data_IF_032200866015
#
_entry.id   IF_032200866015
#
_cell.length_a   1.000
_cell.length_b   1.000
_cell.length_c   1.000
_cell.angle_alpha   90.00
_cell.angle_beta   90.00
_cell.angle_gamma   90.00
#
_symmetry.space_group_name_H-M   'P 1'
#
loop_
_entity.id
_entity.type
_entity.pdbx_description
1 polymer ?
#
# COMPACT_ATOMS: atom_id res chain seq x y z
N UNK A 1 3.47 -2.49 12.87
CA UNK A 1 3.47 -2.24 14.56
C UNK A 1 3.98 -3.43 15.25
N UNK A 2 3.86 -4.72 14.84
CA UNK A 2 4.89 -5.85 14.96
C UNK A 2 6.15 -5.82 14.99
N UNK A 3 6.81 -5.49 14.21
CA UNK A 3 7.96 -5.22 13.82
C UNK A 3 8.58 -3.98 14.10
N UNK A 4 8.19 -3.20 14.26
CA UNK A 4 8.55 -1.89 15.04
C UNK A 4 9.00 -2.61 16.80
N UNK A 5 8.26 -3.42 17.31
CA UNK A 5 8.29 -3.70 18.52
C UNK A 5 8.63 -5.12 19.24
N UNK A 6 9.65 -5.23 18.15
CA UNK A 6 10.87 -6.79 17.71
C UNK A 6 10.10 -7.85 18.03
N UNK A 7 9.09 -8.12 17.82
CA UNK A 7 8.02 -9.54 18.04
C UNK A 7 8.09 -10.43 16.79
N UNK A 8 8.45 -10.14 15.48
CA UNK A 8 9.15 -11.10 14.52
C UNK A 8 10.82 -10.75 14.16
N UNK A 9 10.80 -11.76 13.00
CA UNK A 9 11.99 -11.81 12.33
C UNK A 9 11.63 -10.85 11.28
N UNK A 10 12.76 -10.44 10.74
CA UNK A 10 12.72 -9.34 9.59
C UNK A 10 12.69 -10.20 7.97
N UNK A 11 12.72 -11.96 8.04
CA UNK A 11 12.19 -12.44 7.11
C UNK A 11 10.93 -13.03 7.24
N UNK A 12 10.67 -13.08 8.59
CA UNK A 12 8.80 -13.47 8.74
C UNK A 12 8.40 -12.30 7.65
N UNK A 13 8.40 -11.06 8.01
CA UNK A 13 7.77 -9.58 7.66
C UNK A 13 7.56 -9.38 6.20
N UNK A 14 9.01 -10.82 5.30
CA UNK A 14 9.39 -10.22 3.66
C UNK A 14 8.66 -11.03 2.94
N UNK A 15 8.78 -12.07 3.74
CA UNK A 15 7.73 -13.84 3.20
C UNK A 15 6.41 -13.01 3.42
N UNK A 16 5.66 -13.13 4.57
CA UNK A 16 4.25 -11.98 4.06
C UNK A 16 3.86 -11.31 3.10
N UNK A 17 4.70 -10.25 3.10
CA UNK A 17 4.98 -9.00 2.13
C UNK A 17 4.94 -9.68 0.37
N UNK A 18 5.81 -10.51 0.43
CA UNK A 18 6.13 -11.49 -0.93
C UNK A 18 4.34 -12.35 -1.37
N UNK A 19 4.22 -13.00 -0.22
CA UNK A 19 2.95 -14.13 -0.64
C UNK A 19 1.80 -12.96 -0.81
N UNK A 20 1.68 -12.13 -0.10
CA UNK A 20 0.17 -11.30 -0.36
C UNK A 20 0.57 -10.63 -1.35
N UNK A 21 1.57 -10.25 -2.03
CA UNK A 21 1.95 -9.48 -3.05
C UNK A 21 1.51 -9.88 -4.44
N UNK A 22 2.20 -11.75 -4.19
CA UNK A 22 1.57 -12.76 -5.45
C UNK A 22 0.24 -13.42 -5.42
N UNK A 23 -0.01 -13.10 -4.10
CA UNK A 23 -1.93 -13.53 -3.90
C UNK A 23 -2.64 -12.53 -4.69
N UNK A 24 -2.74 -10.98 -4.36
CA UNK A 24 -3.04 -10.39 -5.04
C UNK A 24 -2.86 -10.34 -6.61
N UNK A 25 -1.82 -10.40 -7.24
CA UNK A 25 -1.52 -10.32 -8.68
C UNK A 25 -1.96 -11.25 -9.85
N UNK A 26 -2.27 -12.16 -8.55
CA UNK A 26 -3.02 -13.40 -9.04
C UNK A 26 -4.58 -13.29 -9.42
N UNK A 27 -5.20 -12.77 -8.16
CA UNK A 27 -6.45 -12.39 -8.20
C UNK A 27 -6.95 -11.01 -8.98
N UNK A 28 -5.99 -10.46 -8.98
CA UNK A 28 -6.11 -9.42 -10.11
C UNK A 28 -6.12 -9.65 -12.00
N UNK A 29 -5.33 -10.94 -11.91
CA UNK A 29 -5.36 -11.36 -13.40
C UNK A 29 -6.27 -12.05 -13.74
N UNK A 30 -6.99 -12.84 -12.68
CA UNK A 30 -8.30 -13.97 -12.75
C UNK A 30 -9.25 -13.06 -13.04
N UNK A 31 -9.62 -11.78 -12.04
CA UNK A 31 -10.28 -10.45 -12.07
C UNK A 31 -10.63 -9.61 -13.25
N UNK A 32 -9.10 -9.28 -14.24
CA UNK A 32 -9.09 -8.91 -15.43
C UNK A 32 -9.79 -9.92 -16.31
N UNK A 33 -9.23 -11.22 -16.63
CA UNK A 33 -9.64 -12.28 -17.61
C UNK A 33 -11.22 -12.34 -17.31
N UNK A 34 -11.72 -12.59 -16.69
CA UNK A 34 -12.80 -12.79 -16.01
C UNK A 34 -13.97 -11.77 -16.38
N UNK A 35 -13.76 -10.69 -16.35
CA UNK A 35 -13.90 -9.30 -16.71
C UNK A 35 -14.24 -8.61 -17.55
N UNK A 36 -12.64 -9.14 -19.05
CA UNK A 36 -12.60 -8.84 -20.22
C UNK A 36 -13.12 -9.92 -20.97
N UNK A 37 -12.72 -10.95 -20.73
CA UNK A 37 -12.54 -12.15 -21.97
C UNK A 37 -13.67 -13.12 -21.61
N UNK A 38 -14.34 -13.24 -19.99
CA UNK A 38 -15.63 -13.74 -20.07
C UNK A 38 -16.70 -13.33 -19.88
N UNK A 39 -16.95 -12.19 -19.01
CA UNK A 39 -18.24 -11.37 -19.57
C UNK A 39 -18.44 -10.36 -20.40
N UNK A 40 -16.97 -10.34 -20.81
CA UNK A 40 -17.19 -8.76 -21.59
C UNK A 40 -17.22 -7.60 -21.43
N UNK A 41 -17.77 -7.12 -20.00
CA UNK A 41 -18.23 -5.91 -19.35
C UNK A 41 -17.57 -5.57 -19.30
N UNK A 42 -16.70 -5.31 -19.62
CA UNK A 42 -15.26 -4.07 -19.91
C UNK A 42 -15.15 -3.76 -21.33
N UNK A 43 -15.05 -4.89 -22.08
CA UNK A 43 -14.80 -4.96 -23.37
C UNK A 43 -15.42 -3.51 -24.72
N UNK A 44 -16.70 -3.33 -23.68
CA UNK A 44 -17.57 -2.12 -24.56
C UNK A 44 -16.96 -0.73 -24.19
N UNK A 45 -17.53 0.17 -25.14
CA UNK A 45 -17.30 1.90 -24.57
C UNK A 45 -18.37 2.11 -23.79
N UNK A 46 -18.28 3.29 -22.97
CA UNK A 46 -16.84 3.99 -22.72
C UNK A 46 -15.79 2.99 -21.40
N UNK A 47 -15.73 1.76 -20.95
CA UNK A 47 -15.02 1.56 -20.02
C UNK A 47 -13.61 0.84 -20.61
N UNK A 48 -14.20 0.30 -21.90
CA UNK A 48 -12.68 -0.10 -22.82
C UNK A 48 -11.31 1.43 -22.88
N UNK A 49 -12.20 1.85 -23.65
CA UNK A 49 -11.12 3.39 -23.56
C UNK A 49 -11.11 4.18 -22.49
N UNK A 50 -11.83 4.16 -21.83
CA UNK A 50 -11.63 4.67 -20.35
C UNK A 50 -10.27 4.52 -19.38
N UNK A 51 -10.33 3.42 -19.65
CA UNK A 51 -8.93 1.77 -19.19
C UNK A 51 -7.91 1.91 -19.50
N UNK A 52 -8.01 1.97 -20.89
CA UNK A 52 -6.49 1.90 -21.67
C UNK A 52 -6.40 3.73 -21.51
N UNK A 53 -7.17 4.79 -21.47
CA UNK A 53 -6.54 5.97 -21.29
C UNK A 53 -6.24 6.47 -20.48
N UNK A 54 -6.94 6.05 -19.10
CA UNK A 54 -5.99 6.27 -17.57
C UNK A 54 -4.85 5.61 -17.83
N UNK A 55 -5.01 4.16 -17.93
CA UNK A 55 -3.23 4.07 -17.97
C UNK A 55 -2.40 4.26 -18.92
N UNK A 56 -2.44 4.62 -19.78
CA UNK A 56 -2.03 5.50 -20.88
C UNK A 56 -1.14 7.37 -20.39
N UNK A 57 -2.32 8.03 -19.61
CA UNK A 57 -1.49 9.01 -18.64
C UNK A 57 -0.78 8.70 -17.46
N UNK A 58 -1.34 7.53 -16.77
CA UNK A 58 -1.04 7.18 -15.56
C UNK A 58 0.49 6.57 -15.04
N UNK A 59 1.05 5.94 -16.22
CA UNK A 59 2.00 4.64 -16.72
C UNK A 59 3.18 5.23 -17.88
N UNK A 60 2.30 5.24 -18.88
CA UNK A 60 2.92 5.00 -20.24
C UNK A 60 3.49 6.72 -20.45
N UNK A 61 2.69 7.52 -20.54
CA UNK A 61 3.70 8.77 -20.69
C UNK A 61 4.32 9.28 -19.27
N UNK A 62 3.84 8.94 -18.54
CA UNK A 62 4.25 9.43 -17.23
C UNK A 62 5.81 9.48 -17.18
N UNK A 63 6.61 9.59 -16.19
CA UNK A 63 7.86 9.52 -15.84
C UNK A 63 8.06 8.93 -14.65
N UNK A 64 9.08 8.01 -14.48
CA UNK A 64 9.57 6.88 -13.79
C UNK A 64 9.37 7.68 -12.42
N UNK A 65 10.13 8.60 -11.67
CA UNK A 65 9.61 9.62 -10.64
C UNK A 65 8.64 9.85 -9.98
N UNK A 66 7.17 10.76 -11.17
CA UNK A 66 6.25 11.13 -11.13
C UNK A 66 5.44 10.11 -10.76
N UNK A 67 5.60 8.71 -11.16
CA UNK A 67 4.75 7.73 -10.60
C UNK A 67 5.57 7.36 -8.91
N UNK A 68 6.20 7.19 -8.87
CA UNK A 68 7.09 6.98 -7.40
C UNK A 68 6.91 7.77 -6.55
N UNK A 69 6.93 8.91 -6.59
CA UNK A 69 6.35 10.07 -5.78
C UNK A 69 4.98 10.37 -5.21
N UNK A 70 4.09 10.31 -6.68
CA UNK A 70 2.35 9.68 -6.41
C UNK A 70 2.43 8.60 -5.78
N UNK A 71 3.06 7.38 -5.51
CA UNK A 71 2.77 6.56 -4.79
C UNK A 71 3.11 6.16 -3.83
N UNK A 72 4.32 6.99 -2.84
CA UNK A 72 4.60 7.21 -1.99
C UNK A 72 3.27 8.00 -1.01
N UNK A 73 2.45 9.21 -1.47
CA UNK A 73 1.37 9.38 -0.92
C UNK A 73 0.10 8.40 -0.99
N UNK A 74 0.14 7.36 -2.03
CA UNK A 74 -0.91 6.52 -1.93
C UNK A 74 -0.83 5.82 -0.67
N UNK A 75 0.49 5.11 -0.51
CA UNK A 75 0.92 4.55 0.39
C UNK A 75 0.71 5.01 1.44
N UNK A 76 0.96 5.91 2.30
CA UNK A 76 0.40 7.42 3.31
C UNK A 76 -0.65 6.81 3.75
N UNK A 77 -1.63 7.42 2.77
CA UNK A 77 -3.32 7.90 2.56
C UNK A 77 -3.83 6.36 3.40
N UNK A 78 -3.17 5.02 2.44
CA UNK A 78 -3.97 3.74 2.61
C UNK A 78 -3.74 3.65 3.86
N UNK A 79 -2.35 3.15 4.27
CA UNK A 79 -1.91 3.29 5.83
C UNK A 79 -2.76 3.97 6.59
N UNK A 80 -2.68 5.26 6.52
CA UNK A 80 -3.75 5.74 7.42
C UNK A 80 -5.03 5.86 7.85
N UNK A 81 -5.68 5.48 6.64
CA UNK A 81 -7.04 5.10 6.72
C UNK A 81 -7.48 4.03 7.66
N UNK A 82 -5.96 2.75 7.05
CA UNK A 82 -6.31 1.62 8.06
C UNK A 82 -5.74 1.86 9.57
N UNK A 83 -4.84 3.00 9.90
CA UNK A 83 -4.91 3.13 11.48
C UNK A 83 -5.87 3.93 12.03
N UNK A 84 -6.70 5.09 11.23
CA UNK A 84 -8.00 5.46 11.71
C UNK A 84 -8.84 4.62 11.64
N UNK A 85 -9.30 3.49 10.73
CA UNK A 85 -10.37 2.12 11.56
C UNK A 85 -9.65 1.46 12.33
N UNK A 86 -8.77 0.95 12.22
CA UNK A 86 -8.37 0.37 13.51
C UNK A 86 -8.40 1.03 15.56
N UNK A 87 -8.10 2.88 15.62
CA UNK A 87 -8.56 3.56 16.44
C UNK A 87 -10.00 3.62 16.05
N UNK A 88 -11.18 3.68 15.78
CA UNK A 88 -12.68 3.80 16.00
C UNK A 88 -12.93 2.80 16.35
N UNK A 89 -13.84 2.80 17.52
CA UNK A 89 -14.52 0.93 18.27
C UNK A 89 -16.30 1.55 17.29
N UNK A 90 -16.42 2.05 17.00
CA UNK A 90 -18.09 2.20 16.19
C UNK A 90 -18.05 2.28 14.56
N UNK A 91 -18.94 0.75 14.17
CA UNK A 91 -18.91 0.57 12.98
C UNK A 91 -18.98 1.92 11.80
N UNK A 92 -20.14 2.65 11.93
CA UNK A 92 -20.29 3.65 10.99
C UNK A 92 -18.89 4.66 11.32
N UNK A 93 -18.19 4.91 11.89
CA UNK A 93 -16.89 5.76 12.41
C UNK A 93 -15.44 5.06 11.30
N UNK A 94 -15.81 3.41 11.40
CA UNK A 94 -14.52 2.49 10.78
C UNK A 94 -14.58 3.15 9.64
N UNK A 95 -15.79 2.89 9.10
CA UNK A 95 -16.38 2.78 7.12
C UNK A 95 -15.76 3.98 6.76
N UNK A 96 -16.32 5.08 7.47
CA UNK A 96 -15.87 6.82 7.00
C UNK A 96 -14.17 6.90 7.44
N UNK A 97 -13.82 6.59 8.22
CA UNK A 97 -12.45 6.15 8.66
C UNK A 97 -11.42 5.78 7.74
N UNK A 98 -11.94 4.56 6.75
CA UNK A 98 -11.28 3.98 5.73
C UNK A 98 -11.94 4.46 4.50
N UNK A 99 -12.72 4.94 4.15
CA UNK A 99 -14.05 5.56 2.64
C UNK A 99 -12.85 7.07 2.48
N UNK A 100 -12.75 7.53 3.27
CA UNK A 100 -12.42 9.24 2.95
C UNK A 100 -10.98 8.89 2.49
N UNK A 101 -9.99 8.65 3.29
CA UNK A 101 -8.79 8.80 2.62
C UNK A 101 -8.21 7.63 1.38
N UNK A 102 -9.15 6.67 1.44
CA UNK A 102 -9.01 6.12 -0.08
C UNK A 102 -9.38 6.78 -1.20
N UNK A 103 -10.73 7.26 -0.99
CA UNK A 103 -11.18 8.25 -1.97
C UNK A 103 -10.45 9.33 -2.37
N UNK A 104 -10.08 10.09 -1.55
CA UNK A 104 -8.31 11.14 -1.70
C UNK A 104 -7.82 10.67 -2.68
N UNK A 105 -7.05 9.25 -2.29
CA UNK A 105 -6.22 9.24 -2.79
C UNK A 105 -6.28 8.35 -4.15
N UNK A 106 -7.66 7.95 -4.63
CA UNK A 106 -7.85 7.74 -5.81
C UNK A 106 -8.61 8.76 -6.84
N UNK A 107 -8.99 10.13 -6.04
CA UNK A 107 -9.60 11.23 -6.67
C UNK A 107 -8.07 12.64 -7.44
N UNK A 108 -7.15 12.09 -6.17
CA UNK A 108 -5.96 12.57 -6.83
C UNK A 108 -5.03 11.64 -7.37
N UNK A 109 -5.62 10.61 -8.21
CA UNK A 109 -5.16 9.85 -9.09
C UNK A 109 -3.59 9.50 -8.40
N UNK A 110 -3.69 8.41 -7.08
CA UNK A 110 -2.27 8.35 -6.19
C UNK A 110 -2.39 6.99 -7.00
N UNK A 111 -1.44 6.40 -7.52
CA UNK A 111 -1.11 4.89 -7.97
C UNK A 111 -1.03 4.00 -6.47
N UNK A 112 -2.04 3.21 -6.44
CA UNK A 112 -1.93 1.66 -5.63
C UNK A 112 -1.37 0.79 -6.25
N UNK A 113 -0.49 0.08 -5.47
CA UNK A 113 0.13 -1.40 -6.05
C UNK A 113 -0.88 -2.35 -6.40
N UNK A 114 -1.70 -2.71 -5.80
CA UNK A 114 -2.91 -3.86 -6.22
C UNK A 114 -4.26 -3.25 -6.86
N UNK A 115 -4.42 -2.09 -6.92
CA UNK A 115 -5.49 -1.59 -8.18
C UNK A 115 -4.55 -1.74 -9.50
N UNK A 116 -3.40 -0.81 -9.58
CA UNK A 116 -2.77 -0.93 -10.63
C UNK A 116 -2.22 -2.82 -11.07
N UNK A 117 -2.01 -3.58 -10.15
CA UNK A 117 -2.00 -4.62 -10.74
C UNK A 117 -3.33 -5.01 -11.72
N UNK A 118 -4.66 -5.12 -11.23
CA UNK A 118 -6.01 -5.09 -12.15
C UNK A 118 -5.78 -4.44 -13.16
N UNK A 119 -5.81 -2.85 -13.00
CA UNK A 119 -6.09 -2.17 -14.22
C UNK A 119 -5.02 -1.88 -14.76
N UNK A 120 -3.86 -2.62 -14.64
CA UNK A 120 -2.45 -2.93 -15.53
C UNK A 120 -2.84 -3.99 -16.25
N UNK A 121 -3.27 -5.13 -15.84
CA UNK A 121 -3.82 -6.23 -16.65
C UNK A 121 -4.88 -6.11 -17.39
N UNK A 122 -5.90 -5.56 -17.00
CA UNK A 122 -7.14 -5.33 -17.66
C UNK A 122 -6.83 -4.52 -18.83
N UNK A 123 -5.86 -3.33 -18.63
CA UNK A 123 -5.85 -2.43 -19.79
C UNK A 123 -4.88 -3.15 -21.09
N UNK A 124 -4.18 -4.07 -20.56
CA UNK A 124 -3.45 -4.93 -21.76
C UNK A 124 -4.28 -6.23 -22.20
N UNK A 125 -5.30 -6.49 -21.36
CA UNK A 125 -6.68 -7.93 -22.25
C UNK A 125 -7.10 -6.82 -22.83
N UNK A 126 -7.24 -5.85 -22.49
CA UNK A 126 -8.69 -4.40 -23.69
C UNK A 126 -7.71 -4.41 -25.16
N UNK A 127 -6.22 -4.68 -25.00
CA UNK A 127 -5.51 -3.97 -26.26
C UNK A 127 -4.38 -2.59 -26.23
N UNK A 128 -4.14 -2.21 -24.61
CA UNK A 128 -3.24 -0.93 -24.56
C UNK A 128 -2.14 -1.40 -24.72
N UNK A 129 -1.14 -0.66 -25.20
CA UNK A 129 -0.34 -0.64 -25.78
C UNK A 129 1.07 -0.94 -24.77
N UNK A 130 0.66 -1.23 -23.29
CA UNK A 130 1.33 -1.80 -22.30
C UNK A 130 1.73 -3.27 -22.79
N UNK A 131 3.20 -3.30 -22.09
CA UNK A 131 3.89 -4.83 -22.54
C UNK A 131 3.68 -5.25 -20.90
N UNK A 132 4.08 -6.65 -20.39
CA UNK A 132 4.39 -7.26 -19.52
C UNK A 132 5.46 -6.56 -19.17
N UNK A 133 6.63 -6.73 -19.74
CA UNK A 133 8.15 -5.36 -19.17
C UNK A 133 7.02 -4.20 -18.49
N UNK A 134 6.64 -3.29 -19.37
CA UNK A 134 6.18 -1.78 -19.40
C UNK A 134 5.93 -2.45 -17.62
N UNK A 135 4.50 -3.22 -17.52
CA UNK A 135 3.58 -3.49 -16.35
C UNK A 135 4.81 -3.70 -14.81
N UNK A 136 5.78 -4.83 -15.20
CA UNK A 136 6.69 -4.97 -13.94
C UNK A 136 7.32 -3.81 -13.90
N UNK A 137 8.24 -3.12 -14.52
CA UNK A 137 9.22 -2.20 -14.76
C UNK A 137 8.85 -1.10 -14.23
N UNK A 138 7.68 -0.18 -15.46
CA UNK A 138 7.85 1.02 -15.00
C UNK A 138 6.08 1.32 -14.58
N UNK A 139 5.32 0.39 -14.11
CA UNK A 139 3.67 0.40 -12.93
C UNK A 139 4.42 -0.25 -11.93
N UNK A 140 4.61 -1.74 -11.65
CA UNK A 140 4.38 -2.34 -10.52
C UNK A 140 5.88 -1.59 -9.86
N UNK A 141 6.85 -1.60 -9.79
CA UNK A 141 8.00 -1.81 -9.27
C UNK A 141 8.12 -0.10 -8.59
N UNK A 142 7.92 0.96 -9.14
CA UNK A 142 7.80 2.49 -8.70
C UNK A 142 6.65 2.38 -7.84
N UNK A 143 5.73 1.86 -8.07
CA UNK A 143 4.12 1.81 -7.31
C UNK A 143 4.64 0.73 -5.64
N UNK A 144 4.86 0.03 -6.05
CA UNK A 144 5.27 -0.75 -4.72
C UNK A 144 6.21 -0.12 -3.73
N UNK A 145 7.28 0.28 -4.03
CA UNK A 145 8.43 0.87 -3.78
C UNK A 145 7.65 2.24 -3.35
N UNK A 146 6.85 3.10 -3.86
CA UNK A 146 6.58 4.42 -3.08
C UNK A 146 5.84 4.16 -1.59
N UNK A 147 4.45 2.78 -2.67
CA UNK A 147 3.32 2.57 -1.38
C UNK A 147 4.31 1.61 0.15
N UNK A 148 5.46 1.28 -0.07
CA UNK A 148 5.69 0.63 1.12
C UNK A 148 6.34 1.89 1.71
N UNK A 149 7.27 2.67 1.51
CA UNK A 149 7.90 3.80 1.93
C UNK A 149 6.65 4.58 2.52
N UNK A 150 5.87 5.01 1.73
CA UNK A 150 4.92 6.07 2.57
C UNK A 150 4.09 5.26 3.30
N UNK A 151 3.87 4.37 3.52
CA UNK A 151 3.39 3.16 4.87
C UNK A 151 4.17 3.82 5.71
N UNK A 152 5.92 3.34 5.42
CA UNK A 152 6.95 3.29 6.40
C UNK A 152 6.71 4.15 7.22
N UNK A 153 6.88 5.06 6.71
CA UNK A 153 7.88 6.57 6.94
C UNK A 153 6.75 7.66 7.90
N UNK A 154 5.45 7.59 7.19
CA UNK A 154 4.54 8.09 8.11
C UNK A 154 3.89 7.73 9.02
N UNK A 155 3.16 6.66 8.60
CA UNK A 155 2.13 5.83 9.52
C UNK A 155 3.10 4.78 10.03
N UNK A 156 4.04 4.21 9.91
CA UNK A 156 5.12 3.47 10.64
C UNK A 156 5.89 4.38 11.83
N UNK A 157 6.20 5.64 11.26
CA UNK A 157 7.24 6.20 12.58
C UNK A 157 6.28 6.99 13.46
N UNK A 158 5.35 7.35 12.80
CA UNK A 158 4.03 8.28 13.66
C UNK A 158 3.75 7.03 14.73
N UNK A 159 3.17 6.03 14.41
CA UNK A 159 3.09 5.18 15.65
C UNK A 159 4.06 4.37 16.32
N UNK A 160 5.35 4.33 15.88
CA UNK A 160 6.56 3.98 16.39
C UNK A 160 6.74 5.30 17.79
N UNK A 161 6.77 6.54 17.52
CA UNK A 161 6.87 7.75 18.59
C UNK A 161 5.71 8.04 19.55
N UNK A 162 4.37 7.72 18.93
CA UNK A 162 3.42 7.48 20.02
C UNK A 162 3.32 6.39 20.84
N UNK A 163 3.23 5.05 20.29
CA UNK A 163 3.49 4.00 21.13
C UNK A 163 4.80 3.42 22.13
N UNK A 164 5.80 3.21 21.61
CA UNK A 164 7.41 3.03 21.99
C UNK A 164 8.07 3.71 22.87
N UNK A 165 8.23 5.43 21.33
CA UNK A 165 9.00 6.26 22.34
C UNK A 165 8.51 6.99 23.59
N UNK A 166 7.01 7.21 23.11
CA UNK A 166 6.45 7.65 25.21
C UNK A 166 6.25 6.66 25.65
N UNK A 167 6.39 5.13 25.53
CA UNK A 167 6.01 4.55 26.32
C UNK A 167 7.24 4.16 27.60
N UNK A 168 8.61 4.04 26.65
CA UNK A 168 9.74 3.77 27.10
C UNK A 168 9.93 5.06 28.03
N UNK A 169 9.49 6.52 27.61
CA UNK A 169 10.05 7.96 28.38
C UNK A 169 8.53 7.35 29.81
N UNK A 170 7.92 7.11 30.02
CA UNK A 170 6.83 7.14 30.89
C UNK A 170 6.93 5.99 31.93
N UNK A 171 7.87 5.03 31.10
CA UNK A 171 8.62 4.23 32.11
C UNK A 171 9.54 4.52 32.58
N UNK A 172 10.78 4.98 31.77
CA UNK A 172 11.68 5.65 32.50
C UNK A 172 12.04 6.82 33.14
N UNK A 173 10.44 7.51 33.72
CA UNK A 173 10.25 8.48 34.02
C UNK A 173 9.37 8.38 35.73
N UNK A 174 8.71 6.94 35.48
CA UNK A 174 8.02 6.40 36.58
C UNK A 174 9.09 5.34 37.45
N UNK A 175 10.08 5.07 36.84
CA UNK A 175 11.20 4.58 37.63
C UNK A 175 11.97 5.49 38.27
N UNK A 176 11.98 6.76 38.52
CA UNK A 176 12.81 7.80 39.49
C UNK A 176 14.17 7.90 39.22
N UNK A 177 14.64 6.74 38.68
CA UNK A 177 16.22 6.77 38.91
C UNK A 177 16.62 7.22 37.63
N UNK A 178 17.80 8.61 36.93
CA UNK A 178 18.04 9.09 36.03
C UNK A 178 19.05 7.91 35.51
N UNK A 179 19.38 7.33 34.42
CA UNK A 179 19.94 6.14 34.28
C UNK A 179 20.14 4.86 34.99
N UNK A 180 19.92 3.75 34.41
CA UNK A 180 20.16 2.52 34.37
C UNK A 180 18.95 1.46 34.23
N UNK A 181 18.98 1.07 33.21
CA UNK A 181 19.21 -0.81 32.43
C UNK A 181 18.82 -0.86 31.23
N UNK A 182 19.90 -0.84 30.46
CA UNK A 182 19.81 -1.44 28.52
C UNK A 182 19.73 -2.79 29.10
N UNK A 183 18.41 -3.26 28.56
CA UNK A 183 18.38 -4.81 28.61
C UNK A 183 18.84 -5.41 27.68
N UNK A 184 20.20 -6.05 28.49
CA UNK A 184 20.79 -6.68 27.55
C UNK A 184 20.53 -7.99 27.53
N UNK A 185 20.32 -9.00 26.37
CA UNK A 185 19.65 -10.13 26.73
C UNK A 185 20.50 -11.29 27.86
N UNK A 186 19.88 -12.18 28.84
CA UNK A 186 20.39 -13.11 29.27
C UNK A 186 20.02 -14.15 28.40
N UNK A 187 21.20 -14.64 27.60
CA UNK A 187 21.29 -15.94 27.15
C UNK A 187 21.89 -16.73 28.69
N UNK A 188 20.64 -17.77 29.11
CA UNK A 188 21.51 -19.22 29.76
C UNK A 188 19.75 -19.65 29.18
#
# INVERSE_FOLDING_TARGET
MTALERKGSAFQYLRVGIVSWLGNLIGALIFSGLFTNLTEILSEDPFRSGTISMISEDIIESQWHIIFLRSILCGWLVTFSMMLGTQNQDGISKALALHWPFFISTAAKCPHTVEYMYLGSTAMFLGSPMSLGMLFWKCLLPITLGNTIGGIVFTGAYSWWVHLYCDDKKAAHADGNGWGSVRLGDDD
#
